data_IF_358478477535
#
_entry.id   IF_358478477535
#
_cell.length_a   1.000
_cell.length_b   1.000
_cell.length_c   1.000
_cell.angle_alpha   90.00
_cell.angle_beta   90.00
_cell.angle_gamma   90.00
#
_symmetry.space_group_name_H-M   'P 1'
#
loop_
_entity.id
_entity.type
_entity.pdbx_description
1 polymer ?
#
# COMPACT_ATOMS: atom_id res chain seq x y z
N UNK A 1 2.69 27.25 -11.41
CA UNK A 1 3.38 27.73 -10.04
C UNK A 1 3.03 27.17 -8.95
N UNK A 2 3.85 26.58 -8.41
CA UNK A 2 3.29 25.61 -7.12
C UNK A 2 2.72 26.18 -6.34
N UNK A 3 1.63 25.92 -5.47
CA UNK A 3 0.75 26.82 -4.54
C UNK A 3 1.79 26.62 -3.17
N UNK A 4 2.32 25.64 -2.96
CA UNK A 4 2.91 25.37 -1.90
C UNK A 4 4.70 25.50 -2.35
N UNK A 5 5.60 25.85 -2.01
CA UNK A 5 6.91 25.80 -2.37
C UNK A 5 7.44 24.71 -1.87
N UNK A 6 8.66 23.63 -3.03
CA UNK A 6 8.86 22.03 -2.56
C UNK A 6 7.26 21.00 -2.81
N UNK A 7 6.30 21.07 -3.08
CA UNK A 7 5.45 20.13 -2.56
C UNK A 7 4.94 19.19 -3.37
N UNK A 8 6.10 18.94 -4.69
CA UNK A 8 6.69 17.79 -5.39
C UNK A 8 7.78 16.85 -4.37
N UNK A 9 8.50 17.40 -3.60
CA UNK A 9 9.40 17.07 -2.93
C UNK A 9 8.71 16.09 -1.83
N UNK A 10 8.02 17.23 -1.08
CA UNK A 10 7.31 16.53 0.65
C UNK A 10 6.17 15.25 -0.18
N UNK A 11 5.15 15.24 -1.32
CA UNK A 11 4.74 14.25 -1.68
C UNK A 11 5.63 13.08 -2.09
N UNK A 12 6.39 13.60 -2.51
CA UNK A 12 7.80 12.51 -3.38
C UNK A 12 8.00 11.65 -2.02
N UNK A 13 8.73 11.59 -1.04
CA UNK A 13 8.76 12.00 0.46
C UNK A 13 8.08 10.68 0.75
N UNK A 14 6.34 11.19 0.96
CA UNK A 14 5.44 10.68 1.81
C UNK A 14 4.84 8.97 0.58
N UNK A 15 5.09 9.44 -0.76
CA UNK A 15 5.02 8.34 -1.28
C UNK A 15 5.83 7.37 -1.38
N UNK A 16 7.00 8.13 -1.32
CA UNK A 16 8.35 6.37 -1.02
C UNK A 16 7.90 6.22 0.56
N UNK A 17 7.51 6.72 1.73
CA UNK A 17 7.71 6.18 3.09
C UNK A 17 6.30 5.23 2.87
N UNK A 18 4.96 5.48 2.74
CA UNK A 18 3.83 5.10 2.76
C UNK A 18 3.40 4.19 1.47
N UNK A 19 4.27 4.30 0.71
CA UNK A 19 3.56 3.15 -0.76
C UNK A 19 4.77 1.82 -0.88
N UNK A 20 6.11 2.99 -0.95
CA UNK A 20 7.22 1.71 -1.31
C UNK A 20 7.76 1.36 0.20
N UNK A 21 8.08 1.92 0.89
CA UNK A 21 8.52 1.25 2.13
C UNK A 21 7.30 0.51 2.52
N UNK A 22 6.35 0.73 3.44
CA UNK A 22 5.08 0.50 3.78
C UNK A 22 4.26 -0.89 3.15
N UNK A 23 3.64 -0.06 2.05
CA UNK A 23 2.82 -1.20 0.97
C UNK A 23 3.68 -1.91 0.03
N UNK A 24 5.27 -1.73 -0.43
CA UNK A 24 5.41 -2.22 -1.34
C UNK A 24 6.61 -3.46 -0.55
N UNK A 25 7.29 -3.01 0.10
CA UNK A 25 8.62 -4.24 1.16
C UNK A 25 7.48 -4.76 2.41
N UNK A 26 6.83 -3.97 2.86
CA UNK A 26 6.51 -4.43 4.16
C UNK A 26 4.92 -5.85 3.54
N UNK A 27 4.68 -5.52 2.59
CA UNK A 27 3.51 -5.99 1.89
C UNK A 27 4.08 -7.55 1.29
N UNK A 28 5.45 -7.04 0.84
CA UNK A 28 6.30 -8.23 -0.20
C UNK A 28 7.09 -9.36 1.36
N UNK A 29 7.16 -8.73 2.54
CA UNK A 29 7.36 -9.45 3.49
C UNK A 29 6.19 -10.59 3.64
N UNK A 30 5.25 -10.11 3.75
CA UNK A 30 4.33 -10.83 3.95
C UNK A 30 3.67 -11.78 3.11
N UNK A 31 4.21 -12.19 1.80
CA UNK A 31 3.84 -12.73 0.48
C UNK A 31 5.15 -13.48 1.12
N UNK A 32 6.25 -13.26 1.27
CA UNK A 32 7.70 -14.70 1.27
C UNK A 32 7.36 -15.36 2.33
N UNK A 33 7.08 -14.42 3.93
CA UNK A 33 6.75 -15.54 4.92
C UNK A 33 6.01 -14.31 6.10
N UNK A 34 4.55 -15.16 6.16
CA UNK A 34 3.30 -14.38 6.79
C UNK A 34 3.87 -14.88 8.25
N UNK A 35 4.30 -15.88 9.03
CA UNK A 35 4.45 -15.93 9.99
C UNK A 35 5.46 -14.67 10.75
N UNK A 36 6.81 -14.26 9.98
CA UNK A 36 7.11 -13.07 10.19
C UNK A 36 6.42 -12.16 10.05
N UNK A 37 5.66 -11.65 9.35
CA UNK A 37 4.80 -10.87 9.27
C UNK A 37 4.21 -10.52 10.54
N UNK A 38 3.40 -11.72 10.77
CA UNK A 38 2.61 -11.93 11.87
C UNK A 38 3.10 -11.16 12.89
N UNK A 39 4.60 -11.56 13.26
CA UNK A 39 5.42 -11.45 14.47
C UNK A 39 5.65 -10.11 14.58
N UNK A 40 6.12 -9.30 13.52
CA UNK A 40 6.54 -7.90 13.45
C UNK A 40 5.00 -7.07 13.28
N UNK A 41 4.34 -7.70 13.11
CA UNK A 41 2.73 -6.84 13.39
C UNK A 41 2.02 -6.65 12.09
N UNK A 42 2.93 -6.61 11.00
CA UNK A 42 2.29 -6.36 9.79
C UNK A 42 1.07 -6.81 9.00
N UNK A 43 1.06 -8.23 9.87
CA UNK A 43 -0.52 -9.09 9.35
C UNK A 43 -0.71 -9.34 10.57
N UNK A 44 -2.52 -9.52 10.85
CA UNK A 44 -3.02 -9.77 11.69
C UNK A 44 -2.57 -11.71 12.26
N UNK A 45 -2.62 -11.45 14.03
CA UNK A 45 -2.15 -13.59 14.36
C UNK A 45 -3.57 -14.25 14.60
N UNK A 46 -4.73 -14.14 14.38
CA UNK A 46 -5.70 -14.84 14.45
C UNK A 46 -7.13 -14.74 13.14
N UNK A 47 -6.09 -14.43 12.10
CA UNK A 47 -7.32 -14.92 11.24
C UNK A 47 -7.11 -16.19 10.61
N UNK A 48 -8.46 -16.42 10.68
CA UNK A 48 -9.62 -17.94 10.15
C UNK A 48 -9.04 -17.86 8.40
N UNK A 49 -9.05 -18.98 8.32
CA UNK A 49 -8.00 -19.01 6.83
C UNK A 49 -8.38 -18.60 5.55
N UNK A 50 -10.19 -18.67 5.61
CA UNK A 50 -10.68 -17.31 4.80
C UNK A 50 -10.39 -16.15 4.40
N UNK A 51 -10.49 -15.69 5.89
CA UNK A 51 -9.98 -14.21 6.03
C UNK A 51 -8.57 -13.97 5.85
N UNK A 52 -7.33 -14.75 5.87
CA UNK A 52 -6.19 -14.62 5.28
C UNK A 52 -6.07 -15.24 3.81
N UNK A 53 -6.31 -15.87 3.20
CA UNK A 53 -6.76 -15.79 1.58
C UNK A 53 -6.86 -14.68 0.97
N UNK A 54 -7.61 -13.85 1.59
CA UNK A 54 -8.07 -12.47 0.96
C UNK A 54 -6.72 -11.34 1.36
N UNK A 55 -6.47 -11.42 2.75
CA UNK A 55 -5.19 -10.28 3.18
C UNK A 55 -4.02 -10.69 2.20
N UNK A 56 -3.77 -11.85 2.39
CA UNK A 56 -2.31 -13.10 1.28
C UNK A 56 -2.37 -12.05 -0.06
N UNK A 57 -3.63 -11.93 -0.83
CA UNK A 57 -3.83 -11.97 -2.37
C UNK A 57 -3.79 -10.54 -2.05
N UNK A 58 -4.08 -9.36 -1.27
CA UNK A 58 -3.71 -8.48 -1.07
C UNK A 58 -2.50 -8.00 -0.81
N UNK A 59 -1.94 -8.65 -0.49
CA UNK A 59 -0.10 -8.68 -0.30
C UNK A 59 0.75 -8.82 -0.98
N UNK A 60 0.05 -9.75 -2.11
CA UNK A 60 0.76 -10.75 -3.89
C UNK A 60 0.00 -9.24 -4.37
N UNK A 61 -0.74 -8.28 -4.68
CA UNK A 61 -1.35 -7.38 -5.40
C UNK A 61 -0.47 -5.85 -5.37
N UNK A 62 -0.44 -6.10 -3.67
CA UNK A 62 0.34 -4.82 -3.64
C UNK A 62 2.56 -5.01 -3.65
N UNK A 63 2.48 -6.29 -3.61
CA UNK A 63 3.74 -6.54 -4.22
C UNK A 63 4.00 -6.16 -5.60
N UNK A 64 3.78 -6.61 -5.82
CA UNK A 64 3.44 -6.48 -7.86
C UNK A 64 3.36 -5.18 -8.13
N UNK A 65 2.72 -4.28 -7.97
CA UNK A 65 1.86 -2.90 -8.21
C UNK A 65 3.27 -1.68 -6.94
N UNK A 66 3.40 -2.14 -6.15
CA UNK A 66 3.98 -1.43 -5.10
C UNK A 66 5.37 -0.98 -5.53
N UNK A 67 6.13 -1.31 -5.74
CA UNK A 67 7.25 -0.61 -6.71
C UNK A 67 7.33 0.78 -7.78
N UNK A 68 5.80 0.81 -8.26
CA UNK A 68 5.78 1.85 -9.03
C UNK A 68 5.77 3.21 -8.24
N UNK A 69 5.37 2.84 -6.72
CA UNK A 69 5.24 3.79 -5.76
C UNK A 69 6.55 4.76 -5.74
N UNK A 70 7.92 3.92 -5.92
CA UNK A 70 9.16 4.43 -5.90
C UNK A 70 9.64 5.06 -6.76
N UNK A 71 9.31 4.58 -7.73
CA UNK A 71 9.30 5.01 -9.38
C UNK A 71 8.75 6.95 -9.25
N UNK A 72 7.37 6.63 -8.77
CA UNK A 72 7.35 7.87 -9.16
C UNK A 72 6.91 8.94 -7.86
N UNK A 73 7.55 8.81 -6.74
CA UNK A 73 8.67 8.77 -5.68
C UNK A 73 9.78 9.61 -6.37
N UNK A 74 10.71 8.90 -6.75
CA UNK A 74 12.18 9.55 -7.08
C UNK A 74 11.52 10.65 -8.16
N UNK A 75 10.86 10.23 -9.26
CA UNK A 75 10.66 11.09 -10.43
C UNK A 75 9.51 12.55 -9.79
N UNK A 76 8.92 12.40 -8.16
CA UNK A 76 8.21 13.73 -7.88
C UNK A 76 9.44 14.41 -7.29
N UNK A 77 10.48 13.90 -6.42
CA UNK A 77 11.53 14.70 -6.19
C UNK A 77 12.87 15.35 -6.93
N UNK A 78 12.73 14.60 -8.18
CA UNK A 78 13.39 15.14 -9.12
C UNK A 78 12.73 16.39 -10.35
N UNK A 79 11.52 16.21 -9.63
CA UNK A 79 10.11 17.20 -10.61
C UNK A 79 10.57 16.63 -12.27
N UNK A 80 9.97 15.44 -12.15
CA UNK A 80 9.78 14.89 -13.29
C UNK A 80 8.27 14.75 -13.55
N UNK A 81 8.04 16.31 -15.02
CA UNK A 81 6.75 15.66 -15.40
C UNK A 81 5.72 14.74 -15.66
N UNK A 82 6.26 13.27 -16.04
CA UNK A 82 5.90 11.82 -16.11
C UNK A 82 5.32 11.61 -14.56
N UNK A 83 6.13 12.28 -13.39
CA UNK A 83 5.75 11.01 -12.51
C UNK A 83 4.40 11.71 -11.57
N UNK A 84 4.12 12.98 -12.32
CA UNK A 84 2.68 13.49 -11.89
C UNK A 84 1.47 13.00 -12.05
N UNK A 85 1.76 12.81 -13.76
CA UNK A 85 0.98 11.46 -14.54
C UNK A 85 0.71 10.17 -14.01
N UNK A 86 1.83 9.63 -12.74
CA UNK A 86 1.61 8.53 -12.53
C UNK A 86 1.01 8.69 -11.37
N UNK A 87 1.32 9.35 -10.41
CA UNK A 87 0.64 9.66 -8.99
C UNK A 87 -0.52 9.28 -8.71
N UNK A 88 -1.33 9.18 -9.88
CA UNK A 88 -2.99 8.78 -10.00
C UNK A 88 -3.11 7.57 -9.31
N UNK A 89 -1.98 6.62 -10.11
CA UNK A 89 -2.21 5.19 -9.67
C UNK A 89 -1.70 4.41 -7.55
N UNK A 90 -0.77 5.41 -7.30
CA UNK A 90 -1.12 5.78 -6.18
C UNK A 90 -2.66 5.79 -4.98
N UNK A 91 -3.05 7.14 -5.66
CA UNK A 91 -4.78 7.74 -4.95
C UNK A 91 -5.49 6.39 -5.73
N UNK A 92 -5.55 6.10 -6.89
CA UNK A 92 -6.52 4.71 -6.61
C UNK A 92 -6.47 3.49 -6.21
N UNK A 93 -5.46 3.13 -6.15
CA UNK A 93 -4.87 1.84 -5.38
C UNK A 93 -5.23 2.36 -3.78
N UNK A 94 -4.58 3.42 -2.85
CA UNK A 94 -5.46 4.16 -1.94
C UNK A 94 -6.82 4.29 -1.71
N UNK A 95 -7.63 4.24 -2.36
CA UNK A 95 -9.21 4.31 -2.78
C UNK A 95 -9.50 2.97 -2.63
N UNK A 96 -9.30 1.98 -3.79
CA UNK A 96 -9.49 0.61 -3.66
C UNK A 96 -9.49 -0.42 -2.17
N UNK A 97 -8.10 0.31 -1.88
CA UNK A 97 -7.17 -0.28 -0.55
C UNK A 97 -8.80 -0.30 0.73
N UNK A 98 -9.27 1.09 0.68
CA UNK A 98 -9.88 1.83 1.60
C UNK A 98 -11.32 0.92 1.69
N UNK A 99 -12.13 1.13 0.23
CA UNK A 99 -13.07 0.52 0.13
C UNK A 99 -13.41 -1.01 0.29
N UNK A 100 -11.91 -1.59 0.02
CA UNK A 100 -12.33 -3.19 0.11
C UNK A 100 -11.72 -3.32 1.89
N UNK A 101 -11.05 -2.97 1.99
CA UNK A 101 -10.70 -3.22 3.90
C UNK A 101 -12.63 -2.83 4.48
N UNK A 102 -12.96 -2.09 4.19
CA UNK A 102 -14.28 -1.29 4.80
C UNK A 102 -15.34 -3.03 4.30
N UNK A 103 -15.63 -3.17 3.24
CA UNK A 103 -16.52 -4.18 2.78
C UNK A 103 -15.84 -5.53 3.91
N UNK A 104 -14.49 -6.04 3.92
CA UNK A 104 -13.94 -6.97 4.58
C UNK A 104 -13.83 -7.33 5.91
N UNK A 105 -14.13 -6.30 6.70
CA UNK A 105 -14.59 -5.47 7.82
C UNK A 105 -16.24 -6.01 8.46
N UNK A 106 -17.06 -5.69 7.15
CA UNK A 106 -17.66 -5.64 7.31
C UNK A 106 -18.63 -7.22 7.35
N UNK A 107 -17.89 -7.73 6.52
CA UNK A 107 -18.14 -9.46 6.23
C UNK A 107 -17.67 -9.80 7.39
N UNK A 108 -16.67 -10.04 7.88
CA UNK A 108 -16.24 -10.57 9.06
C UNK A 108 -16.83 -10.36 10.66
N UNK A 109 -17.24 -9.15 10.85
CA UNK A 109 -18.21 -8.64 11.89
C UNK A 109 -19.81 -9.49 11.65
N UNK A 110 -20.10 -9.75 10.37
CA UNK A 110 -21.68 -10.10 9.54
C UNK A 110 -21.15 -11.71 10.39
N UNK A 111 -20.49 -12.79 10.40
CA UNK A 111 -19.85 -13.62 10.60
C UNK A 111 -19.27 -13.92 11.69
N UNK A 112 -19.41 -12.98 12.86
CA UNK A 112 -19.21 -13.06 14.38
C UNK A 112 -17.67 -13.13 14.34
N UNK A 113 -16.98 -12.56 13.54
CA UNK A 113 -15.21 -12.37 13.91
C UNK A 113 -14.89 -11.05 14.48
#
# INVERSE_FOLDING_TARGET
MEVIPYFHIIVGILIFVVGFIFHWLGQLISVLNWDYATKIGLQEKKLVPEFKVYEHAIAVADASIGWIYGIVAVGLVLNYSWAFKLAWIPGVVFLYHSLSYWFWIGNQNSLGH
#
